data_IF_159434748348
#
_entry.id   IF_159434748348
#
_cell.length_a   1.000
_cell.length_b   1.000
_cell.length_c   1.000
_cell.angle_alpha   90.00
_cell.angle_beta   90.00
_cell.angle_gamma   90.00
#
_symmetry.space_group_name_H-M   'P 1'
#
loop_
_entity.id
_entity.type
_entity.pdbx_description
1 polymer ?
#
# COMPACT_ATOMS: atom_id res chain seq x y z
N UNK A 1 -4.72 -27.07 -11.72
CA UNK A 1 -4.27 -25.52 -12.30
C UNK A 1 -4.22 -24.28 -11.82
N UNK A 2 -3.45 -23.70 -10.91
CA UNK A 2 -4.40 -22.47 -10.47
C UNK A 2 -3.80 -21.26 -11.41
N UNK A 3 -5.21 -20.43 -10.86
CA UNK A 3 -6.02 -19.54 -12.11
C UNK A 3 -5.03 -18.64 -11.64
N UNK A 4 -4.01 -17.68 -12.59
CA UNK A 4 -4.02 -16.73 -12.30
C UNK A 4 -4.95 -15.50 -11.51
N UNK A 5 -4.51 -14.81 -10.70
CA UNK A 5 -5.35 -13.73 -10.21
C UNK A 5 -4.88 -12.53 -10.50
N UNK A 6 -5.75 -12.00 -11.30
CA UNK A 6 -5.66 -10.29 -11.69
C UNK A 6 -5.14 -9.62 -10.96
N UNK A 7 -5.16 -8.11 -11.91
CA UNK A 7 -4.71 -7.07 -11.22
C UNK A 7 -6.00 -6.58 -10.49
N UNK A 8 -6.83 -6.39 -10.50
CA UNK A 8 -8.23 -6.01 -9.87
C UNK A 8 -8.80 -6.81 -8.53
N UNK A 9 -8.62 -8.57 -8.84
CA UNK A 9 -8.71 -8.96 -7.16
C UNK A 9 -7.71 -9.22 -6.86
N UNK A 10 -6.16 -8.63 -6.50
CA UNK A 10 -4.95 -8.38 -6.22
C UNK A 10 -5.43 -6.97 -5.45
N UNK A 11 -6.04 -5.90 -6.29
CA UNK A 11 -6.23 -4.92 -5.76
C UNK A 11 -7.40 -4.83 -4.56
N UNK A 12 -8.49 -5.55 -4.89
CA UNK A 12 -9.80 -5.91 -3.87
C UNK A 12 -9.14 -6.77 -2.36
N UNK A 13 -8.47 -7.95 -2.77
CA UNK A 13 -7.95 -8.56 -1.67
C UNK A 13 -6.80 -7.34 -0.77
N UNK A 14 -6.27 -6.74 -1.28
CA UNK A 14 -5.18 -6.04 -0.70
C UNK A 14 -5.85 -4.57 -0.05
N UNK A 15 -7.12 -3.95 -0.64
CA UNK A 15 -7.84 -3.34 0.02
C UNK A 15 -8.52 -3.93 1.39
N UNK A 16 -9.35 -5.24 1.47
CA UNK A 16 -9.68 -5.88 2.67
C UNK A 16 -9.28 -6.04 3.13
N UNK A 17 -7.15 -6.11 3.35
CA UNK A 17 -6.45 -6.37 4.32
C UNK A 17 -6.55 -5.20 4.99
N UNK A 18 -6.43 -4.01 4.16
CA UNK A 18 -6.06 -2.68 4.95
C UNK A 18 -7.37 -2.44 5.74
N UNK A 19 -8.63 -2.54 5.62
CA UNK A 19 -9.49 -2.66 5.88
C UNK A 19 -9.43 -3.05 7.13
N UNK A 20 -9.58 -4.48 7.44
CA UNK A 20 -8.93 -5.25 8.50
C UNK A 20 -7.65 -5.23 9.72
N UNK A 21 -7.07 -4.08 9.25
CA UNK A 21 -6.18 -3.59 10.26
C UNK A 21 -4.88 -4.71 9.75
N UNK A 22 -4.59 -4.84 8.43
CA UNK A 22 -3.34 -5.41 7.86
C UNK A 22 -2.46 -4.43 7.19
N UNK A 23 -2.04 -4.29 7.34
CA UNK A 23 -0.80 -3.47 6.87
C UNK A 23 0.06 -4.20 6.10
N UNK A 24 0.99 -3.81 4.50
CA UNK A 24 1.59 -3.93 3.85
C UNK A 24 2.72 -3.84 4.42
N UNK A 25 3.70 -5.01 4.17
CA UNK A 25 5.55 -4.40 3.99
C UNK A 25 5.59 -5.47 3.16
N UNK A 26 6.82 -4.59 2.15
CA UNK A 26 7.87 -5.25 1.43
C UNK A 26 8.84 -4.56 1.20
N UNK A 27 10.10 -5.50 1.76
CA UNK A 27 11.67 -4.64 2.26
C UNK A 27 11.04 -3.13 2.93
N UNK A 28 11.57 -2.07 2.28
CA UNK A 28 11.71 -0.55 2.22
C UNK A 28 10.34 -0.43 2.11
N UNK A 29 9.66 -1.08 0.98
CA UNK A 29 7.98 -0.52 1.11
C UNK A 29 7.13 -1.08 2.17
N UNK A 30 6.36 0.36 2.39
CA UNK A 30 4.90 0.06 3.10
C UNK A 30 3.36 0.45 2.42
N UNK A 31 2.47 0.04 3.10
CA UNK A 31 1.14 0.76 2.58
C UNK A 31 0.25 0.32 4.03
N UNK A 32 -0.14 1.28 4.83
CA UNK A 32 -1.00 1.53 5.54
C UNK A 32 -2.29 2.38 5.65
N UNK A 33 -3.35 1.82 6.39
CA UNK A 33 -4.45 2.25 6.45
C UNK A 33 -4.57 3.12 7.94
N UNK A 34 -4.07 4.91 7.82
CA UNK A 34 -3.86 5.91 9.06
C UNK A 34 -5.02 5.86 10.12
N UNK A 35 -5.87 5.29 9.67
CA UNK A 35 -7.11 5.13 10.82
C UNK A 35 -6.82 4.07 12.15
N UNK A 36 -5.36 3.27 11.66
CA UNK A 36 -4.92 2.04 12.32
C UNK A 36 -4.61 2.81 13.38
N UNK A 37 -3.68 3.82 13.19
CA UNK A 37 -2.23 4.56 13.60
C UNK A 37 -3.23 6.15 14.76
N UNK A 38 -3.00 6.24 16.00
CA UNK A 38 -3.61 6.82 16.77
C UNK A 38 -3.11 8.53 16.67
N UNK A 39 -2.92 8.52 14.93
CA UNK A 39 -2.01 10.08 14.95
C UNK A 39 -3.50 11.22 14.83
N UNK A 40 -3.61 11.58 15.87
CA UNK A 40 -4.65 12.63 16.88
C UNK A 40 -5.61 13.73 15.68
N UNK A 41 -4.88 13.76 14.28
CA UNK A 41 -5.57 14.65 13.82
C UNK A 41 -6.11 13.97 12.19
N UNK A 42 -5.77 12.86 12.32
CA UNK A 42 -6.66 11.95 11.26
C UNK A 42 -7.59 11.80 11.23
N UNK A 43 -8.64 13.10 10.45
CA UNK A 43 -9.66 13.86 10.73
C UNK A 43 -10.27 12.37 9.84
N UNK A 44 -11.25 11.67 10.46
CA UNK A 44 -12.75 11.19 9.86
C UNK A 44 -12.79 10.38 8.82
N UNK A 45 -12.15 10.80 7.76
CA UNK A 45 -11.61 9.96 6.29
C UNK A 45 -10.58 8.99 6.45
N UNK A 46 -11.01 7.66 5.16
CA UNK A 46 -10.53 6.73 5.05
C UNK A 46 -8.94 7.38 4.39
N UNK A 47 -7.69 7.40 5.05
CA UNK A 47 -6.47 8.02 4.43
C UNK A 47 -5.34 6.70 4.44
N UNK A 48 -4.82 6.30 3.15
CA UNK A 48 -3.70 5.32 3.15
C UNK A 48 -2.21 5.81 2.72
N UNK A 49 -1.03 5.50 3.48
CA UNK A 49 -0.25 6.06 3.40
C UNK A 49 0.60 5.12 2.47
N UNK A 50 1.44 5.28 1.35
CA UNK A 50 2.26 4.79 0.82
C UNK A 50 3.89 5.22 0.97
N UNK A 51 4.50 4.55 1.85
CA UNK A 51 6.02 4.94 2.47
C UNK A 51 7.00 4.30 1.46
N UNK A 52 8.31 4.40 1.45
CA UNK A 52 9.45 3.85 0.98
C UNK A 52 10.74 4.53 1.71
N UNK A 53 11.28 4.03 2.34
CA UNK A 53 12.99 4.49 2.51
C UNK A 53 13.85 3.47 1.99
N UNK A 54 13.34 3.40 0.32
CA UNK A 54 14.24 2.78 -0.56
C UNK A 54 15.29 4.20 -0.82
N UNK A 55 16.63 4.03 -0.64
CA UNK A 55 17.04 4.85 -0.95
C UNK A 55 17.56 5.45 -2.57
N UNK A 56 17.05 4.50 -3.01
CA UNK A 56 16.96 4.71 -4.63
C UNK A 56 15.51 5.13 -5.40
N UNK A 57 14.32 4.83 -4.27
CA UNK A 57 12.78 5.13 -4.34
C UNK A 57 12.50 6.14 -3.29
N UNK A 58 12.97 6.83 -2.73
CA UNK A 58 12.25 7.58 -1.34
C UNK A 58 11.10 7.87 -2.08
N UNK A 59 9.93 7.80 -1.09
CA UNK A 59 8.83 8.01 -1.50
C UNK A 59 7.74 7.81 -0.35
N UNK A 60 7.15 9.39 -0.05
CA UNK A 60 5.79 8.99 0.38
C UNK A 60 4.55 9.71 0.34
N UNK A 61 3.47 9.02 0.31
CA UNK A 61 2.36 10.17 0.11
C UNK A 61 0.74 9.34 0.60
N UNK A 62 0.30 10.36 0.61
CA UNK A 62 -1.43 10.03 1.35
C UNK A 62 -2.31 9.80 0.17
N UNK A 63 -3.04 8.50 0.11
CA UNK A 63 -3.96 8.89 -0.59
C UNK A 63 -5.56 8.80 -0.30
N UNK A 64 -5.95 9.29 -0.74
CA UNK A 64 -7.85 9.54 -0.03
C UNK A 64 -8.25 7.80 -1.34
N UNK A 65 -8.42 7.53 -1.65
CA UNK A 65 -8.65 6.36 -2.96
C UNK A 65 -6.96 4.72 -2.24
N UNK A 66 -7.89 3.94 -2.09
CA UNK A 66 -7.51 2.76 -0.69
C UNK A 66 -6.82 2.45 -3.31
N UNK A 67 -7.30 2.26 -3.64
CA UNK A 67 -7.13 1.25 -4.99
C UNK A 67 -5.86 1.88 -5.71
N UNK A 68 -5.90 3.13 -5.62
CA UNK A 68 -4.79 4.62 -5.95
C UNK A 68 -3.45 3.92 -5.37
N UNK A 69 -4.11 3.75 -3.34
CA UNK A 69 -2.58 3.83 -3.13
C UNK A 69 -1.93 2.35 -3.34
N UNK A 70 -2.81 1.25 -3.40
CA UNK A 70 -2.51 -0.24 -3.92
C UNK A 70 -1.65 -0.07 -4.85
N UNK A 71 -1.87 0.34 -6.13
CA UNK A 71 -1.22 0.60 -7.30
C UNK A 71 0.04 1.40 -7.14
N UNK A 72 0.05 2.25 -6.56
CA UNK A 72 1.14 2.67 -6.14
C UNK A 72 2.39 2.08 -5.04
N UNK A 73 2.12 1.53 -4.50
CA UNK A 73 2.89 0.37 -3.57
C UNK A 73 3.40 -0.95 -4.43
N UNK A 74 2.25 -1.68 -5.66
CA UNK A 74 2.63 -2.31 -6.34
C UNK A 74 3.39 -2.16 -7.20
N UNK A 75 3.30 -1.14 -7.55
CA UNK A 75 4.48 -0.07 -8.67
C UNK A 75 5.87 -0.33 -8.24
N UNK A 76 5.84 0.67 -6.31
CA UNK A 76 7.26 0.88 -6.25
C UNK A 76 8.04 -0.41 -6.24
N UNK A 77 7.77 -1.53 -5.36
CA UNK A 77 7.46 -3.19 -5.20
C UNK A 77 7.85 -3.69 -6.42
N UNK A 78 7.38 -3.41 -7.60
CA UNK A 78 7.74 -3.75 -8.94
C UNK A 78 9.44 -2.95 -9.43
N UNK A 79 9.58 -1.47 -8.85
CA UNK A 79 10.97 -1.32 -9.23
C UNK A 79 11.71 -1.23 -8.67
N UNK A 80 11.54 -1.93 -6.90
CA UNK A 80 12.46 -2.57 -6.52
C UNK A 80 13.09 -3.43 -6.51
N UNK A 81 11.89 -5.02 -7.38
CA UNK A 81 12.37 -6.30 -7.55
C UNK A 81 12.96 -5.89 -8.54
N UNK A 82 13.21 -4.82 -10.02
CA UNK A 82 14.22 -5.33 -10.92
C UNK A 82 15.43 -5.13 -10.85
N UNK A 83 16.12 -4.97 -9.46
CA UNK A 83 17.41 -4.76 -9.46
C UNK A 83 18.24 -5.67 -8.10
N UNK A 84 17.13 -6.90 -8.43
CA UNK A 84 17.93 -7.62 -7.09
C UNK A 84 17.77 -9.20 -8.63
#
# INVERSE_FOLDING_TARGET
MFQKVTEKEMVALIVFMLEQNIDLQFGKISLCDLRNYRYGNVRRNRRYQVHSEDRQYPFSMIYDDPSIAVKKFLFLKQKSRKMH
#
